data_IF_823177164709
#
_entry.id   IF_823177164709
#
_cell.length_a   1.000
_cell.length_b   1.000
_cell.length_c   1.000
_cell.angle_alpha   90.00
_cell.angle_beta   90.00
_cell.angle_gamma   90.00
#
_symmetry.space_group_name_H-M   'P 1'
#
loop_
_entity.id
_entity.type
_entity.pdbx_description
1 polymer ?
#
# COMPACT_ATOMS: atom_id res chain seq x y z
N UNK A 1 -10.65 25.13 -6.75
CA UNK A 1 -10.93 24.66 -5.67
C UNK A 1 -9.86 24.13 -5.70
N UNK A 2 -9.15 23.83 -4.12
CA UNK A 2 -7.72 22.96 -4.09
C UNK A 2 -8.13 21.33 -3.99
N UNK A 3 -7.54 20.45 -4.71
CA UNK A 3 -7.57 19.26 -4.77
C UNK A 3 -6.62 18.39 -4.28
N UNK A 4 -6.99 17.07 -3.50
CA UNK A 4 -5.45 16.42 -3.03
C UNK A 4 -5.96 14.91 -3.96
N UNK A 5 -5.09 14.82 -4.67
CA UNK A 5 -5.22 13.25 -5.75
C UNK A 5 -4.48 12.73 -5.07
N UNK A 6 -5.42 11.44 -4.67
CA UNK A 6 -4.70 9.84 -4.32
C UNK A 6 -4.51 9.01 -4.94
N UNK A 7 -3.53 8.16 -5.71
CA UNK A 7 -3.34 7.21 -6.22
C UNK A 7 -2.67 6.48 -5.84
N UNK A 8 -3.58 4.98 -5.74
CA UNK A 8 -2.82 3.66 -5.49
C UNK A 8 -1.68 3.87 -6.35
N UNK A 9 -0.73 2.84 -5.70
CA UNK A 9 0.81 2.39 -6.82
C UNK A 9 0.57 1.20 -7.53
N UNK A 10 0.42 0.45 -7.28
CA UNK A 10 0.49 -0.89 -7.69
C UNK A 10 -0.54 -1.30 -8.65
N UNK A 11 -0.13 -1.26 -10.06
CA UNK A 11 -1.73 -1.25 -10.78
C UNK A 11 -2.61 -0.24 -11.39
N UNK A 12 -2.33 1.12 -10.28
CA UNK A 12 -2.58 2.28 -10.78
C UNK A 12 -1.49 3.15 -11.20
N UNK A 13 -1.05 3.98 -10.76
CA UNK A 13 -0.14 4.58 -10.94
C UNK A 13 1.51 4.59 -11.52
N UNK A 14 2.04 3.07 -11.13
CA UNK A 14 2.89 2.69 -11.66
C UNK A 14 2.54 1.34 -13.14
N UNK A 15 3.55 1.73 -13.99
CA UNK A 15 3.53 0.57 -15.06
C UNK A 15 4.02 -0.53 -14.61
N UNK A 16 3.90 -1.78 -15.46
CA UNK A 16 4.65 -3.05 -14.91
C UNK A 16 6.05 -3.20 -15.01
N UNK A 17 6.66 -1.82 -16.24
CA UNK A 17 7.96 -1.54 -15.40
C UNK A 17 8.54 -0.97 -14.09
N UNK A 18 7.48 -0.46 -13.11
CA UNK A 18 7.63 -0.02 -12.53
C UNK A 18 8.18 1.77 -12.11
N UNK A 19 7.74 1.99 -13.68
CA UNK A 19 7.73 3.62 -13.84
C UNK A 19 5.98 4.31 -14.03
N UNK A 20 5.99 6.04 -13.66
CA UNK A 20 4.93 6.46 -14.18
C UNK A 20 4.89 6.79 -15.79
N UNK A 21 3.82 7.07 -16.35
CA UNK A 21 3.82 6.88 -17.57
C UNK A 21 4.06 8.69 -17.46
N UNK A 22 5.65 9.07 -18.84
CA UNK A 22 5.60 10.52 -19.01
C UNK A 22 4.78 11.38 -19.43
N UNK A 23 3.59 11.14 -20.02
CA UNK A 23 2.28 12.40 -19.41
C UNK A 23 1.45 12.54 -18.34
N UNK A 24 1.57 11.92 -17.97
CA UNK A 24 0.91 11.66 -16.32
C UNK A 24 1.69 12.15 -15.26
N UNK A 25 3.42 11.53 -15.55
CA UNK A 25 4.17 12.64 -14.50
C UNK A 25 4.34 13.86 -15.19
N UNK A 26 3.64 14.48 -16.38
CA UNK A 26 3.68 15.99 -16.49
C UNK A 26 2.93 16.86 -15.72
N UNK A 27 1.95 15.95 -15.91
CA UNK A 27 -0.17 16.21 -15.55
C UNK A 27 0.74 16.40 -13.88
N UNK A 28 1.02 15.60 -12.99
CA UNK A 28 1.38 15.14 -11.89
C UNK A 28 2.69 16.88 -10.99
N UNK A 29 3.46 17.29 -12.13
CA UNK A 29 4.16 18.36 -12.05
C UNK A 29 3.26 19.46 -11.95
N UNK A 30 2.37 19.29 -13.02
CA UNK A 30 1.36 20.56 -13.28
C UNK A 30 0.32 20.91 -12.52
N UNK A 31 -0.38 19.85 -11.50
CA UNK A 31 -1.25 19.80 -10.62
C UNK A 31 -0.61 20.12 -9.40
N UNK A 32 0.89 20.28 -8.61
CA UNK A 32 1.22 20.60 -7.84
C UNK A 32 1.88 22.18 -8.24
N UNK A 33 2.36 22.66 -9.37
CA UNK A 33 2.44 24.34 -9.28
C UNK A 33 0.94 24.74 -9.57
N UNK A 34 -0.22 24.52 -9.79
CA UNK A 34 -1.25 24.85 -9.37
C UNK A 34 -1.70 24.94 -8.15
N UNK A 35 -0.84 24.41 -7.00
CA UNK A 35 -1.40 24.35 -5.60
C UNK A 35 -2.01 22.89 -5.17
N UNK A 36 -2.50 22.33 -6.11
CA UNK A 36 -2.97 21.13 -5.85
C UNK A 36 -1.55 20.25 -5.01
N UNK A 37 -2.19 18.76 -4.27
CA UNK A 37 -1.34 17.49 -3.71
C UNK A 37 -1.29 16.63 -4.28
N UNK A 38 -0.54 16.18 -4.58
CA UNK A 38 -0.80 14.49 -5.06
C UNK A 38 0.07 13.59 -4.05
N UNK A 39 -0.55 12.29 -3.84
CA UNK A 39 -0.81 11.63 -2.60
C UNK A 39 -0.24 10.11 -3.33
N UNK A 40 0.54 9.40 -2.48
CA UNK A 40 0.27 7.81 -3.39
C UNK A 40 -0.09 7.10 -1.61
N UNK A 41 -1.31 6.31 -2.22
CA UNK A 41 -1.62 5.47 -0.97
C UNK A 41 -1.35 3.89 -1.16
N UNK A 42 -0.72 2.94 -0.50
CA UNK A 42 -0.62 1.89 -1.24
C UNK A 42 -0.25 0.60 0.15
N UNK A 43 -0.13 -0.19 -0.29
CA UNK A 43 -0.01 -1.25 0.99
C UNK A 43 1.05 -1.75 1.32
N UNK A 44 1.95 -0.89 0.53
CA UNK A 44 3.95 -0.83 0.55
C UNK A 44 3.91 -0.69 1.68
N UNK A 45 5.00 -1.17 2.32
CA UNK A 45 5.77 -0.35 3.52
C UNK A 45 6.15 0.79 3.70
N UNK A 46 7.09 1.28 4.23
CA UNK A 46 7.61 3.11 3.90
C UNK A 46 8.80 2.67 3.53
N UNK A 47 9.66 1.93 3.91
CA UNK A 47 10.67 1.46 3.80
C UNK A 47 10.89 1.07 1.70
N UNK A 48 9.47 0.37 1.48
CA UNK A 48 9.44 -0.58 0.17
C UNK A 48 9.20 0.52 -0.82
N UNK A 49 8.77 2.19 0.00
CA UNK A 49 8.44 3.02 -1.40
C UNK A 49 9.75 4.44 -1.60
N UNK A 50 10.27 4.15 -0.41
CA UNK A 50 11.50 4.80 -0.37
C UNK A 50 12.80 5.30 -1.76
N UNK A 51 12.70 4.13 -1.94
CA UNK A 51 14.14 3.77 -3.15
C UNK A 51 13.19 4.55 -4.35
N UNK A 52 11.92 4.50 -4.55
CA UNK A 52 11.15 5.21 -5.65
C UNK A 52 11.00 6.57 -5.91
N UNK A 53 11.20 7.01 -4.31
CA UNK A 53 11.46 8.35 -3.86
C UNK A 53 12.89 9.28 -4.64
N UNK A 54 13.82 8.28 -4.22
CA UNK A 54 15.34 8.37 -3.96
C UNK A 54 15.71 8.59 -5.45
N UNK A 55 15.10 7.45 -6.49
CA UNK A 55 15.38 7.59 -8.05
C UNK A 55 14.78 8.30 -8.80
N UNK A 56 13.94 9.53 -8.07
CA UNK A 56 13.22 10.32 -8.59
C UNK A 56 11.93 10.00 -9.42
N UNK A 57 11.46 8.62 -9.26
CA UNK A 57 10.47 8.52 -10.20
C UNK A 57 9.38 8.49 -9.56
N UNK A 58 9.05 9.04 -8.42
CA UNK A 58 8.40 9.67 -7.27
C UNK A 58 8.28 11.58 -7.13
N UNK A 59 8.69 12.11 -7.89
CA UNK A 59 9.25 13.35 -7.52
C UNK A 59 8.27 14.48 -7.59
N UNK A 60 7.13 14.08 -8.20
CA UNK A 60 5.96 14.78 -8.07
C UNK A 60 4.78 14.33 -6.72
N UNK A 61 5.34 13.32 -6.07
CA UNK A 61 4.91 13.06 -5.14
C UNK A 61 4.83 14.20 -3.64
N UNK A 62 3.50 14.47 -2.75
CA UNK A 62 4.26 15.49 -1.83
C UNK A 62 4.04 14.55 -0.71
N UNK A 63 3.17 13.55 -0.52
CA UNK A 63 2.97 12.26 0.33
C UNK A 63 2.50 11.05 0.38
N UNK A 64 3.04 10.08 0.78
CA UNK A 64 2.54 8.95 1.12
C UNK A 64 1.99 8.36 2.03
N UNK A 65 1.12 7.89 2.03
CA UNK A 65 0.40 6.94 2.50
C UNK A 65 0.47 5.47 2.48
N UNK A 66 1.00 4.82 3.42
CA UNK A 66 2.01 3.31 3.30
C UNK A 66 1.14 2.40 4.25
N UNK A 67 1.26 1.06 3.92
CA UNK A 67 0.95 0.06 4.89
C UNK A 67 -0.63 -0.21 5.13
N UNK A 68 -1.35 0.34 3.66
CA UNK A 68 -2.71 0.83 4.03
C UNK A 68 -3.46 1.30 5.09
N UNK A 69 -2.44 2.48 5.35
CA UNK A 69 -3.20 3.32 5.63
C UNK A 69 -2.44 4.05 7.45
N UNK A 70 -1.62 2.88 7.59
CA UNK A 70 -1.18 2.65 9.62
C UNK A 70 -0.12 4.05 9.21
N UNK A 71 0.70 4.39 8.18
CA UNK A 71 1.21 5.65 8.50
C UNK A 71 0.90 6.33 7.08
N UNK A 72 1.34 7.46 7.30
CA UNK A 72 1.94 8.88 6.24
C UNK A 72 3.29 9.39 6.42
N UNK A 73 3.56 9.74 5.02
CA UNK A 73 5.01 9.87 4.85
C UNK A 73 5.17 11.32 4.18
N UNK A 74 6.04 12.98 5.09
CA UNK A 74 5.74 13.95 4.29
C UNK A 74 6.94 14.36 3.48
N UNK A 75 6.97 13.45 2.06
CA UNK A 75 8.14 13.77 1.55
C UNK A 75 8.90 15.29 1.58
N UNK A 76 8.47 16.06 1.38
CA UNK A 76 8.98 17.41 1.93
C UNK A 76 10.15 17.61 2.96
N UNK A 77 9.90 17.16 4.00
CA UNK A 77 10.20 16.92 5.47
C UNK A 77 10.61 15.92 5.66
N UNK A 78 10.25 15.07 4.97
CA UNK A 78 10.73 13.71 5.17
C UNK A 78 10.57 13.16 6.95
N UNK A 79 9.34 13.24 7.28
CA UNK A 79 8.58 12.54 8.48
C UNK A 79 7.61 12.48 8.22
N UNK A 80 7.55 11.01 9.25
CA UNK A 80 6.26 10.07 9.30
C UNK A 80 5.45 10.30 10.31
N UNK A 81 4.50 10.02 10.36
CA UNK A 81 3.30 10.54 10.84
C UNK A 81 2.81 8.83 10.78
N UNK A 82 2.22 8.28 12.59
CA UNK A 82 1.27 6.88 12.70
C UNK A 82 0.07 7.47 12.61
N UNK A 83 -0.47 6.76 11.76
CA UNK A 83 -1.92 6.92 12.47
C UNK A 83 -2.62 5.69 13.29
N UNK A 84 -1.47 4.36 13.08
CA UNK A 84 -2.35 3.11 13.59
C UNK A 84 -1.09 2.19 13.75
N UNK A 85 -1.24 1.56 14.96
CA UNK A 85 0.54 0.34 15.28
C UNK A 85 -0.60 -0.79 15.28
N UNK A 86 0.49 -2.08 15.23
CA UNK A 86 -0.13 -3.15 15.10
C UNK A 86 0.60 -3.70 16.35
N UNK A 87 -0.25 -4.58 17.25
CA UNK A 87 0.16 -5.32 18.51
C UNK A 87 1.32 -6.32 18.06
N UNK A 88 2.60 -6.58 18.66
CA UNK A 88 3.79 -7.30 18.98
C UNK A 88 3.27 -8.76 18.88
N UNK A 89 2.05 -9.41 19.85
CA UNK A 89 1.44 -10.26 20.16
C UNK A 89 1.31 -11.29 18.24
N UNK A 90 0.49 -9.82 17.54
CA UNK A 90 -0.25 -10.66 15.96
C UNK A 90 1.98 -11.36 15.57
N UNK A 91 2.86 -10.58 15.69
CA UNK A 91 3.79 -11.33 15.08
C UNK A 91 4.23 -12.67 15.27
N UNK A 92 4.19 -13.28 16.54
CA UNK A 92 4.48 -14.80 17.50
C UNK A 92 3.49 -15.65 16.54
N UNK A 93 2.31 -14.96 16.21
CA UNK A 93 1.25 -16.18 15.66
C UNK A 93 1.68 -16.43 14.26
N UNK A 94 1.58 -15.09 13.47
CA UNK A 94 2.26 -15.05 12.25
C UNK A 94 3.50 -15.97 11.82
N UNK A 95 4.47 -16.00 12.81
CA UNK A 95 6.00 -16.34 12.82
C UNK A 95 5.43 -17.79 13.20
N UNK A 96 4.65 -18.71 13.89
CA UNK A 96 4.48 -19.96 13.99
C UNK A 96 4.02 -20.43 13.07
N UNK A 97 2.62 -19.86 12.54
CA UNK A 97 2.60 -20.20 10.81
C UNK A 97 2.97 -20.14 9.94
N UNK A 98 4.01 -19.21 9.84
CA UNK A 98 5.06 -19.15 8.54
C UNK A 98 6.18 -20.34 8.80
N UNK A 99 6.18 -20.69 10.19
CA UNK A 99 7.71 -22.17 10.04
C UNK A 99 6.80 -23.71 10.07
N UNK A 100 5.33 -23.54 10.47
CA UNK A 100 4.33 -24.76 9.93
C UNK A 100 4.52 -24.92 8.64
N UNK A 101 3.78 -24.01 7.63
CA UNK A 101 3.90 -23.88 6.42
C UNK A 101 5.13 -23.49 5.59
N UNK A 102 6.20 -23.38 5.72
CA UNK A 102 7.19 -22.92 4.84
C UNK A 102 7.02 -21.86 4.62
N UNK A 103 6.56 -20.61 4.80
CA UNK A 103 6.49 -19.37 4.43
C UNK A 103 7.11 -17.98 4.71
N UNK A 104 7.16 -17.37 3.33
CA UNK A 104 7.60 -15.70 3.70
C UNK A 104 7.06 -14.52 4.74
N UNK A 105 7.74 -14.59 5.64
CA UNK A 105 7.12 -13.92 6.58
C UNK A 105 7.53 -12.37 6.68
N UNK A 106 6.98 -11.30 6.44
CA UNK A 106 7.49 -9.84 5.95
C UNK A 106 7.06 -9.13 7.57
N UNK A 107 7.71 -8.31 7.97
CA UNK A 107 7.77 -6.90 8.58
C UNK A 107 8.16 -5.58 8.63
N UNK A 108 6.88 -4.84 8.79
CA UNK A 108 7.33 -3.60 8.19
C UNK A 108 6.64 -2.80 9.31
N UNK A 109 7.78 -1.63 9.46
CA UNK A 109 8.03 -1.03 10.56
C UNK A 109 8.08 0.93 10.26
N UNK A 110 7.96 2.27 10.60
CA UNK A 110 8.64 3.25 10.21
C UNK A 110 9.76 3.47 9.79
N UNK A 111 10.67 2.44 10.59
CA UNK A 111 12.42 2.54 10.52
C UNK A 111 12.92 1.47 9.84
N UNK A 112 11.99 -0.21 9.51
CA UNK A 112 12.49 -1.54 9.09
C UNK A 112 11.46 -2.06 8.09
N UNK A 113 12.49 -2.67 6.63
CA UNK A 113 11.24 -3.73 5.89
C UNK A 113 12.16 -4.61 6.24
N UNK A 114 11.92 -6.00 6.53
CA UNK A 114 12.31 -7.07 6.75
C UNK A 114 11.83 -8.21 6.55
N UNK A 115 11.83 -9.46 5.52
CA UNK A 115 11.51 -10.95 4.92
C UNK A 115 12.80 -12.25 5.42
N UNK A 116 11.53 -12.29 6.15
CA UNK A 116 12.13 -14.29 6.59
C UNK A 116 11.89 -15.10 5.61
N UNK A 117 12.91 -16.07 5.31
CA UNK A 117 12.77 -16.75 3.89
C UNK A 117 12.74 -18.16 4.62
N UNK A 118 12.11 -18.97 4.50
CA UNK A 118 12.33 -20.10 5.23
C UNK A 118 13.72 -21.37 4.60
N UNK A 119 14.30 -21.89 5.73
CA UNK A 119 15.65 -22.84 5.28
C UNK A 119 16.50 -21.42 4.31
N UNK A 120 16.54 -20.10 4.82
CA UNK A 120 17.26 -18.89 4.12
C UNK A 120 17.44 -19.17 2.69
N UNK A 121 16.34 -19.77 1.71
CA UNK A 121 16.16 -19.92 1.11
C UNK A 121 14.65 -19.53 0.29
N UNK A 122 14.33 -19.17 -0.81
CA UNK A 122 12.81 -19.05 -1.55
C UNK A 122 11.77 -20.41 -1.76
N UNK A 123 11.03 -20.41 -0.96
CA UNK A 123 10.33 -21.82 -1.14
C UNK A 123 10.39 -22.63 -2.06
N UNK A 124 10.03 -23.95 -2.35
CA UNK A 124 10.16 -24.45 -3.71
C UNK A 124 8.78 -24.28 -4.60
N UNK A 125 7.85 -23.99 -3.81
CA UNK A 125 6.78 -23.78 -4.23
C UNK A 125 6.34 -22.48 -5.19
N UNK A 126 7.30 -21.84 -5.59
CA UNK A 126 8.06 -20.58 -6.10
C UNK A 126 8.21 -20.53 -7.14
N UNK A 127 7.77 -20.61 -8.02
CA UNK A 127 8.76 -19.92 -9.60
C UNK A 127 9.24 -18.90 -9.78
N UNK A 128 10.37 -19.03 -10.70
CA UNK A 128 11.27 -18.08 -11.14
C UNK A 128 10.80 -16.73 -11.28
N UNK A 129 9.89 -16.93 -12.01
CA UNK A 129 8.75 -15.45 -12.28
C UNK A 129 8.67 -14.96 -10.82
N UNK A 130 8.01 -15.76 -10.09
CA UNK A 130 7.19 -14.89 -8.72
C UNK A 130 7.99 -15.02 -7.79
N UNK A 131 9.50 -15.15 -8.31
CA UNK A 131 10.81 -14.95 -7.19
C UNK A 131 10.89 -13.14 -7.73
N UNK A 132 11.20 -13.25 -9.44
CA UNK A 132 11.73 -11.98 -10.30
C UNK A 132 10.90 -10.93 -9.87
N UNK A 133 9.15 -11.32 -9.84
CA UNK A 133 8.06 -10.19 -9.46
C UNK A 133 8.17 -10.09 -8.01
N UNK A 134 9.09 -10.36 -7.18
CA UNK A 134 9.03 -10.23 -5.51
C UNK A 134 9.77 -8.73 -5.78
N UNK A 135 8.76 -7.66 -4.77
CA UNK A 135 9.82 -6.29 -4.44
C UNK A 135 10.78 -6.82 -3.02
N UNK A 136 11.14 -7.93 -2.70
CA UNK A 136 12.08 -8.46 -1.41
C UNK A 136 13.01 -7.44 -1.11
N UNK A 137 13.31 -6.52 -0.64
CA UNK A 137 14.29 -5.18 -0.62
C UNK A 137 15.52 -6.01 0.61
N UNK A 138 15.24 -6.40 1.75
CA UNK A 138 15.84 -6.95 2.93
C UNK A 138 15.77 -8.25 3.38
N UNK A 139 16.56 -9.39 3.25
CA UNK A 139 16.45 -10.83 3.71
C UNK A 139 17.04 -10.73 4.92
N UNK A 140 16.44 -11.29 5.89
CA UNK A 140 17.24 -11.02 7.51
C UNK A 140 16.42 -12.59 8.40
N UNK A 141 17.17 -13.21 9.22
CA UNK A 141 17.18 -14.44 9.99
C UNK A 141 15.71 -13.85 10.83
N UNK A 142 15.23 -14.90 11.55
CA UNK A 142 13.92 -14.71 12.56
C UNK A 142 14.78 -14.21 13.73
N UNK A 143 15.52 -14.07 14.11
CA UNK A 143 16.03 -13.70 15.36
C UNK A 143 16.39 -11.68 15.13
N UNK A 144 16.42 -11.56 14.04
CA UNK A 144 16.58 -9.85 13.54
C UNK A 144 15.01 -9.41 13.49
N UNK A 145 14.26 -10.49 13.42
CA UNK A 145 12.86 -10.02 13.21
C UNK A 145 12.14 -9.69 14.82
N UNK A 146 12.56 -10.82 15.54
CA UNK A 146 12.20 -10.97 17.01
C UNK A 146 12.82 -9.62 17.43
N UNK A 147 14.23 -8.96 17.47
CA UNK A 147 14.36 -7.92 17.97
C UNK A 147 13.87 -6.81 17.43
N UNK A 148 13.75 -6.87 16.31
CA UNK A 148 12.55 -5.71 15.84
C UNK A 148 11.86 -5.45 16.59
N UNK A 149 10.47 -6.54 16.63
CA UNK A 149 9.35 -6.77 17.28
C UNK A 149 9.30 -6.70 18.62
N UNK A 150 10.44 -7.15 19.60
CA UNK A 150 11.01 -7.03 20.93
C UNK A 150 11.07 -5.62 21.45
N UNK A 151 11.88 -4.69 20.58
CA UNK A 151 12.19 -3.48 20.86
C UNK A 151 10.88 -2.65 20.90
N UNK A 152 10.64 -2.11 22.41
CA UNK A 152 9.55 -1.11 22.53
C UNK A 152 9.59 -0.14 21.53
N UNK A 153 10.68 0.67 21.25
CA UNK A 153 10.46 1.96 20.08
C UNK A 153 10.06 1.19 18.60
N UNK A 154 10.19 0.14 18.08
CA UNK A 154 9.89 0.00 17.29
C UNK A 154 8.01 -0.06 16.97
N UNK A 155 7.98 0.69 16.02
CA UNK A 155 6.53 0.86 15.53
C UNK A 155 5.83 -0.13 14.44
N UNK A 156 5.53 -1.00 14.69
CA UNK A 156 4.92 -2.21 14.21
C UNK A 156 4.05 -1.45 12.98
N UNK A 157 3.90 -1.39 11.57
CA UNK A 157 3.27 -0.98 10.70
C UNK A 157 2.00 -1.96 10.28
N UNK A 158 2.57 -3.20 10.00
CA UNK A 158 2.01 -4.39 8.78
C UNK A 158 2.94 -5.55 9.34
N UNK A 159 2.31 -6.87 9.09
CA UNK A 159 3.00 -8.10 9.13
C UNK A 159 2.19 -9.01 8.09
N UNK A 160 3.17 -9.33 7.31
CA UNK A 160 2.13 -9.91 6.09
C UNK A 160 3.12 -11.68 6.05
N UNK A 161 2.28 -12.58 5.37
CA UNK A 161 2.61 -14.24 4.83
C UNK A 161 2.34 -13.87 3.25
N UNK A 162 3.54 -14.25 2.51
CA UNK A 162 3.22 -14.84 1.31
C UNK A 162 3.30 -16.43 1.42
N UNK A 163 2.22 -16.73 0.89
CA UNK A 163 1.67 -18.53 0.53
C UNK A 163 1.59 -19.15 -0.78
N UNK A 164 2.13 -19.69 -0.55
CA UNK A 164 1.43 -20.90 -2.21
C UNK A 164 -0.41 -20.38 -2.51
N UNK A 165 -0.39 -20.62 -3.81
CA UNK A 165 -2.18 -20.22 -4.45
C UNK A 165 -3.27 -20.84 -3.22
N UNK A 166 -2.40 -22.32 -3.77
CA UNK A 166 -3.28 -23.49 -3.46
C UNK A 166 -4.30 -23.37 -1.78
N UNK A 167 -2.92 -22.90 -0.72
CA UNK A 167 -3.38 -22.61 0.61
C UNK A 167 -3.43 -21.47 1.07
N UNK A 168 -3.04 -20.43 0.76
CA UNK A 168 -3.61 -18.80 0.66
C UNK A 168 -4.76 -18.39 1.30
N UNK A 169 -6.06 -18.90 1.36
CA UNK A 169 -7.19 -19.07 1.46
C UNK A 169 -7.31 -19.76 3.01
N UNK A 170 -6.96 -20.73 2.72
CA UNK A 170 -6.84 -21.57 4.25
C UNK A 170 -6.01 -21.27 5.58
N UNK A 171 -5.19 -20.90 5.08
CA UNK A 171 -4.00 -20.19 5.60
C UNK A 171 -4.61 -19.03 6.38
N UNK A 172 -4.95 -18.37 5.09
CA UNK A 172 -5.94 -16.92 5.58
C UNK A 172 -6.91 -16.35 7.06
N UNK A 173 -7.77 -17.97 6.62
CA UNK A 173 -8.93 -17.81 7.66
C UNK A 173 -8.21 -18.88 8.83
N UNK A 174 -6.94 -19.89 8.97
CA UNK A 174 -7.13 -19.90 10.10
C UNK A 174 -5.88 -18.79 11.09
N UNK A 175 -5.58 -17.54 10.36
CA UNK A 175 -4.64 -16.52 10.52
C UNK A 175 -5.82 -15.54 11.34
N UNK A 176 -6.96 -15.36 11.02
CA UNK A 176 -8.17 -14.80 11.22
C UNK A 176 -8.89 -15.13 12.53
N UNK A 177 -8.45 -16.33 12.56
CA UNK A 177 -9.35 -17.11 13.88
C UNK A 177 -8.38 -17.18 14.83
N UNK A 178 -7.15 -17.64 14.88
CA UNK A 178 -6.01 -17.16 15.82
C UNK A 178 -6.00 -15.56 16.22
N UNK A 179 -6.11 -14.63 15.51
CA UNK A 179 -5.92 -13.31 15.69
C UNK A 179 -7.18 -12.65 16.21
N UNK A 180 -8.79 -13.39 16.10
CA UNK A 180 -10.08 -12.85 16.33
C UNK A 180 -10.22 -11.84 17.53
N UNK A 181 -9.42 -12.06 18.26
CA UNK A 181 -9.27 -11.33 20.04
C UNK A 181 -8.33 -10.33 19.76
N UNK A 182 -7.71 -10.39 19.10
CA UNK A 182 -6.60 -8.66 18.82
C UNK A 182 -7.32 -7.91 17.75
N UNK A 183 -6.90 -6.73 18.09
CA UNK A 183 -7.29 -5.10 17.22
C UNK A 183 -6.63 -5.18 16.03
N UNK A 184 -6.68 -6.44 15.21
CA UNK A 184 -6.10 -6.15 13.64
C UNK A 184 -7.37 -7.40 12.69
N UNK A 185 -6.99 -6.62 11.51
CA UNK A 185 -7.41 -6.80 10.74
C UNK A 185 -7.17 -7.67 9.36
N UNK A 186 -7.19 -8.45 8.99
CA UNK A 186 -6.57 -9.77 8.05
C UNK A 186 -6.97 -9.91 6.90
N UNK A 187 -6.22 -9.89 5.46
CA UNK A 187 -6.65 -9.50 4.52
C UNK A 187 -6.08 -10.50 3.47
N UNK A 188 -6.96 -11.05 2.57
CA UNK A 188 -6.06 -11.88 1.32
C UNK A 188 -6.10 -11.20 -0.20
N UNK A 189 -4.52 -10.69 -0.04
CA UNK A 189 -4.53 -9.64 -1.38
C UNK A 189 -3.37 -10.33 -2.24
N UNK A 190 -3.79 -10.06 -3.59
CA UNK A 190 -3.19 -10.70 -4.86
C UNK A 190 -3.08 -11.99 -5.45
N UNK A 191 -4.04 -12.46 -4.24
CA UNK A 191 -4.41 -14.66 -3.96
C UNK A 191 -3.32 -14.97 -3.29
N UNK A 192 -2.03 -14.57 -3.21
CA UNK A 192 -0.63 -14.82 -2.16
C UNK A 192 -0.77 -14.79 -0.73
N UNK A 193 -0.44 -13.13 -0.82
CA UNK A 193 -0.65 -12.63 0.36
C UNK A 193 -1.49 -11.88 1.42
N UNK A 194 -1.30 -13.02 2.47
CA UNK A 194 -2.07 -12.44 3.83
C UNK A 194 -1.52 -11.38 4.43
N UNK A 195 -2.30 -10.30 4.42
CA UNK A 195 -1.71 -8.91 5.46
C UNK A 195 -2.53 -8.51 6.39
N UNK A 196 -1.41 -8.49 7.31
CA UNK A 196 -2.30 -8.10 8.99
C UNK A 196 -1.69 -6.75 9.28
N UNK A 197 -2.92 -6.08 9.06
CA UNK A 197 -2.95 -4.36 9.48
C UNK A 197 -3.70 -4.22 10.94
N UNK A 198 -3.52 -3.38 11.30
CA UNK A 198 -3.85 -2.53 12.61
C UNK A 198 -5.95 -2.57 12.44
N UNK A 199 -6.59 -2.65 13.18
CA UNK A 199 -8.02 -2.51 13.23
C UNK A 199 -8.43 -1.25 12.69
N UNK A 200 -9.29 -1.29 11.93
CA UNK A 200 -10.26 -0.18 11.19
C UNK A 200 -9.45 0.59 10.59
N UNK A 201 -8.24 0.35 10.18
CA UNK A 201 -7.15 1.60 9.21
C UNK A 201 -7.73 0.76 7.38
N UNK A 202 -7.61 2.06 6.79
CA UNK A 202 -7.64 1.32 5.35
C UNK A 202 -6.88 2.48 4.72
N UNK A 203 -6.77 2.29 3.04
CA UNK A 203 -6.05 4.01 2.62
C UNK A 203 -6.62 5.07 2.91
N UNK A 204 -7.82 4.63 2.81
CA UNK A 204 -9.22 6.15 2.81
C UNK A 204 -8.76 6.69 4.40
N UNK A 205 -8.69 5.77 5.65
CA UNK A 205 -8.67 6.38 7.15
C UNK A 205 -7.15 6.88 6.89
N UNK A 206 -6.18 6.43 6.32
CA UNK A 206 -4.94 7.17 6.44
C UNK A 206 -5.07 8.56 5.35
N UNK A 207 -5.93 8.36 4.47
CA UNK A 207 -5.87 9.75 3.05
C UNK A 207 -6.79 10.61 4.12
N UNK A 208 -7.64 10.49 4.75
CA UNK A 208 -8.43 11.43 5.74
C UNK A 208 -7.91 12.08 6.80
N UNK A 209 -7.16 10.96 7.68
CA UNK A 209 -5.82 11.91 9.12
C UNK A 209 -4.88 12.59 8.00
N UNK A 210 -4.41 12.55 6.78
CA UNK A 210 -3.64 13.32 6.35
C UNK A 210 -4.16 14.47 5.95
N UNK A 211 -5.56 14.57 5.19
CA UNK A 211 -6.39 15.81 5.10
C UNK A 211 -6.53 16.58 6.09
N UNK A 212 -6.94 15.95 7.35
CA UNK A 212 -7.26 16.36 8.70
C UNK A 212 -6.13 17.55 9.03
N UNK A 213 -4.80 16.89 8.71
CA UNK A 213 -3.21 17.61 8.89
C UNK A 213 -2.76 19.03 8.65
N UNK A 214 -3.40 18.95 6.69
CA UNK A 214 -3.89 19.42 5.66
C UNK A 214 -4.74 20.84 5.63
N UNK A 215 -5.42 20.73 6.96
CA UNK A 215 -6.80 21.66 6.70
C UNK A 215 -7.95 21.29 6.02
N UNK A 216 -7.89 20.30 5.20
CA UNK A 216 -8.74 19.52 4.14
C UNK A 216 -10.04 18.97 4.48
N UNK A 217 -10.93 18.57 3.70
CA UNK A 217 -12.15 18.05 3.40
C UNK A 217 -11.87 16.69 2.51
N UNK A 218 -13.26 16.09 2.86
CA UNK A 218 -13.35 14.72 1.65
C UNK A 218 -13.86 15.80 0.65
N UNK A 219 -13.85 16.87 0.76
CA UNK A 219 -14.74 17.75 -0.84
C UNK A 219 -13.41 17.98 -1.36
N UNK A 220 -12.17 18.13 -1.09
CA UNK A 220 -11.28 18.19 -1.97
C UNK A 220 -10.18 16.61 -2.60
N UNK A 221 -10.76 15.61 -2.21
CA UNK A 221 -10.67 14.26 -2.30
C UNK A 221 -10.56 14.19 -3.60
N UNK A 222 -9.83 13.16 -4.37
CA UNK A 222 -9.86 12.39 -5.70
C UNK A 222 -8.68 11.82 -6.05
N UNK A 223 -9.58 10.67 -5.81
CA UNK A 223 -8.93 9.06 -6.21
C UNK A 223 -8.81 8.49 -6.81
N UNK A 224 -7.62 7.54 -7.26
CA UNK A 224 -7.18 6.83 -7.89
C UNK A 224 -7.20 4.99 -7.60
N UNK A 225 -7.55 4.35 -8.22
CA UNK A 225 -7.59 2.82 -7.49
C UNK A 225 -7.90 1.38 -8.73
N UNK A 226 -7.70 0.13 -8.29
CA UNK A 226 -7.61 -0.82 -9.22
C UNK A 226 -8.55 -2.14 -7.92
N UNK A 227 -7.68 -2.04 -7.59
CA UNK A 227 -8.25 -3.35 -6.76
C UNK A 227 -8.66 -3.09 -5.09
N UNK A 228 -9.49 -4.26 -4.54
CA UNK A 228 -10.39 -4.28 -3.48
C UNK A 228 -9.73 -3.39 -2.21
N UNK A 229 -8.79 -3.56 -1.86
CA UNK A 229 -8.41 -2.15 -0.81
C UNK A 229 -7.99 -0.66 -1.14
N UNK A 230 -8.63 -0.36 -2.22
CA UNK A 230 -9.09 0.89 -2.90
C UNK A 230 -10.62 1.22 -3.04
N UNK A 231 -11.27 0.18 -2.64
CA UNK A 231 -12.76 0.08 -2.97
C UNK A 231 -13.30 1.29 -2.08
N UNK A 232 -12.61 1.17 -0.76
CA UNK A 232 -13.23 2.59 0.72
C UNK A 232 -12.61 3.96 -0.02
N UNK A 233 -11.62 4.02 -0.55
CA UNK A 233 -10.94 5.49 -0.95
C UNK A 233 -11.83 5.66 -2.19
N UNK A 234 -12.00 5.19 -3.01
CA UNK A 234 -12.87 5.40 -4.30
C UNK A 234 -14.21 5.72 -4.33
N UNK A 235 -14.82 4.97 -3.26
CA UNK A 235 -16.30 5.27 -2.75
C UNK A 235 -16.71 6.23 -2.28
N UNK A 236 -15.75 6.74 -1.41
CA UNK A 236 -15.57 8.03 -0.70
C UNK A 236 -15.31 9.19 -0.78
N UNK A 237 -14.32 8.97 -1.64
CA UNK A 237 -13.79 10.45 -2.33
C UNK A 237 -14.89 11.32 -2.90
N UNK A 238 -14.51 12.39 -3.17
CA UNK A 238 -15.47 13.67 -3.37
C UNK A 238 -15.32 13.32 -5.20
N UNK A 239 -14.55 12.81 -5.86
CA UNK A 239 -14.30 11.76 -7.23
C UNK A 239 -13.65 10.64 -6.85
N UNK A 240 -14.39 9.44 -7.10
CA UNK A 240 -13.31 8.21 -7.58
C UNK A 240 -13.69 7.71 -9.34
N UNK A 241 -12.02 7.53 -8.84
CA UNK A 241 -11.38 6.60 -10.43
C UNK A 241 -11.07 5.32 -10.39
N UNK A 242 -12.10 4.86 -11.10
CA UNK A 242 -11.42 3.57 -11.49
C UNK A 242 -10.15 2.91 -12.51
N UNK A 243 -9.30 3.06 -12.86
CA UNK A 243 -8.27 2.27 -13.82
C UNK A 243 -9.33 1.38 -14.31
N UNK A 244 -8.27 1.12 -15.77
CA UNK A 244 -8.97 0.31 -16.92
C UNK A 244 -8.90 -1.09 -17.09
N UNK A 245 -8.03 -1.49 -15.71
CA UNK A 245 -7.55 -3.10 -15.92
C UNK A 245 -8.07 -3.16 -13.98
N UNK A 246 -8.58 -2.37 -13.41
CA UNK A 246 -9.68 -2.34 -12.07
C UNK A 246 -9.97 -3.78 -12.12
N UNK A 247 -10.33 -4.52 -10.86
CA UNK A 247 -11.30 -5.09 -10.73
C UNK A 247 -12.93 -5.15 -10.85
N UNK A 248 -13.86 -5.48 -10.76
CA UNK A 248 -15.29 -5.41 -11.50
C UNK A 248 -16.17 -4.93 -9.90
N UNK A 249 -15.36 -4.86 -8.79
CA UNK A 249 -15.43 -4.21 -7.24
C UNK A 249 -15.35 -2.98 -6.94
N UNK A 250 -13.79 -2.74 -7.59
CA UNK A 250 -13.78 -1.15 -7.49
C UNK A 250 -14.19 -0.28 -8.27
N UNK A 251 -14.57 -1.05 -10.26
CA UNK A 251 -15.27 -0.13 -11.08
C UNK A 251 -16.52 0.29 -10.96
N UNK A 252 -17.15 -1.03 -9.65
CA UNK A 252 -18.87 -0.69 -9.76
C UNK A 252 -18.64 0.75 -8.63
N UNK A 253 -18.13 1.23 -8.02
CA UNK A 253 -18.07 2.04 -6.66
C UNK A 253 -17.67 3.13 -7.42
N UNK A 254 -17.13 3.32 -8.48
CA UNK A 254 -16.47 4.71 -9.21
C UNK A 254 -17.13 5.54 -9.97
N UNK A 255 -16.75 7.00 -9.91
CA UNK A 255 -17.77 7.54 -10.51
C UNK A 255 -17.41 7.59 -11.73
N UNK A 256 -16.19 7.21 -12.16
CA UNK A 256 -15.37 7.56 -13.41
C UNK A 256 -14.40 6.12 -13.55
N UNK A 257 -14.83 5.15 -14.84
CA UNK A 257 -13.69 4.46 -15.06
C UNK A 257 -13.09 4.80 -16.86
N UNK A 258 -11.78 4.88 -16.22
CA UNK A 258 -10.79 5.00 -17.49
C UNK A 258 -10.35 4.29 -17.80
N UNK A 259 -9.32 4.79 -19.05
CA UNK A 259 -8.45 3.82 -19.52
C UNK A 259 -7.17 2.84 -18.49
N UNK A 260 -6.31 2.10 -19.35
CA UNK A 260 -5.61 0.67 -18.62
C UNK A 260 -4.53 2.17 -18.35
N UNK A 261 -4.21 1.85 -16.47
CA UNK A 261 -3.15 2.38 -16.23
C UNK A 261 -1.46 2.60 -16.79
N UNK A 262 -1.27 1.68 -17.64
CA UNK A 262 -0.46 1.69 -18.54
C UNK A 262 -0.27 2.84 -19.67
N UNK A 263 -1.18 3.52 -20.28
CA UNK A 263 -1.59 5.03 -20.90
C UNK A 263 -1.45 6.35 -20.14
N UNK A 264 -2.04 6.86 -20.79
CA UNK A 264 -1.64 8.60 -20.10
C UNK A 264 -3.03 8.97 -19.65
N UNK A 265 -4.08 7.80 -19.35
CA UNK A 265 -5.06 8.11 -19.00
C UNK A 265 -5.74 8.80 -17.27
N UNK A 266 -4.58 8.74 -16.76
CA UNK A 266 -4.70 9.17 -15.27
C UNK A 266 -4.24 10.79 -15.10
N UNK A 267 -2.82 11.16 -16.60
CA UNK A 267 -3.27 12.54 -16.21
C UNK A 267 -3.92 13.30 -17.57
N UNK A 268 -4.44 12.49 -17.88
CA UNK A 268 -6.17 13.25 -18.58
C UNK A 268 -6.97 13.07 -17.92
N UNK A 269 -7.37 12.39 -17.01
CA UNK A 269 -7.92 12.44 -16.25
C UNK A 269 -7.88 13.96 -15.01
N UNK A 270 -6.77 13.68 -14.83
CA UNK A 270 -6.44 14.62 -13.89
C UNK A 270 -6.84 16.31 -14.49
N UNK A 271 -6.16 16.32 -15.81
CA UNK A 271 -6.00 17.53 -16.26
C UNK A 271 -7.46 18.03 -16.49
N UNK A 272 -8.49 17.00 -17.04
CA UNK A 272 -10.22 17.30 -17.13
C UNK A 272 -10.47 18.12 -15.51
N UNK A 273 -10.57 17.54 -14.44
CA UNK A 273 -10.80 17.74 -13.38
C UNK A 273 -9.93 18.99 -12.98
N UNK A 274 -8.94 19.12 -13.16
CA UNK A 274 -8.19 20.76 -12.73
C UNK A 274 -8.65 21.75 -13.75
N UNK A 275 -9.02 21.83 -14.70
CA UNK A 275 -9.65 22.82 -16.13
C UNK A 275 -10.95 22.96 -15.74
N UNK A 276 -12.03 22.15 -15.56
CA UNK A 276 -13.11 22.27 -14.67
C UNK A 276 -13.53 23.14 -13.58
N UNK A 277 -13.89 24.66 -14.20
CA UNK A 277 -13.89 25.60 -12.69
C UNK A 277 -14.78 25.65 -12.07
#
# INVERSE_FOLDING_TARGET
>A
MKRLFAFDLDGTLLRKDNTINPETKKVLKHSREQGHYNVIATGRGLKKVLPLIENGELSEIDYIVCSNGALYYDVKNQTTHVVKTLLNKVFWILKDVALEHDLILTVDTIDFNGSYLPNNKFPAWMTEQQIMDMNIFNVVDLDTLEHVVLNHDSVITQIALRNPLETAKAITDEIREKTKDLPCEVYLTNSVYTDVNPEGISKYVGIVELLKSLGLTTQNLVTFGDSGNDVEMIEKAHIGVAVGNATQEAKAVADYVIGDHETATIGEKMMEIITQK
#
